data_IF_261989800747
#
_entry.id   IF_261989800747
#
_cell.length_a   1.000
_cell.length_b   1.000
_cell.length_c   1.000
_cell.angle_alpha   90.00
_cell.angle_beta   90.00
_cell.angle_gamma   90.00
#
_symmetry.space_group_name_H-M   'P 1'
#
loop_
_entity.id
_entity.type
_entity.pdbx_description
1 polymer ?
#
# COMPACT_ATOMS: atom_id res chain seq x y z
N UNK A 1 -4.19 5.13 -25.15
CA UNK A 1 -3.29 6.09 -24.66
C UNK A 1 -3.04 5.69 -23.24
N UNK A 2 -1.86 5.94 -22.81
CA UNK A 2 -1.69 5.43 -21.13
C UNK A 2 -2.23 6.19 -20.64
N UNK A 3 -2.97 5.50 -19.24
CA UNK A 3 -3.22 7.13 -18.37
C UNK A 3 -2.42 7.72 -17.60
N UNK A 4 -2.77 9.16 -17.31
CA UNK A 4 -2.31 9.77 -16.46
C UNK A 4 -2.06 9.39 -14.79
N UNK A 5 -3.17 8.64 -14.35
CA UNK A 5 -3.36 8.50 -13.06
C UNK A 5 -3.50 7.02 -13.20
N UNK A 6 -1.91 6.06 -12.43
CA UNK A 6 -2.31 4.84 -12.02
C UNK A 6 -2.66 4.44 -10.69
N UNK A 7 -3.21 3.49 -10.85
CA UNK A 7 -4.05 2.52 -9.43
C UNK A 7 -2.94 1.91 -8.68
N UNK A 8 -2.80 1.76 -7.63
CA UNK A 8 -1.89 0.61 -6.95
C UNK A 8 -2.86 -0.02 -6.12
N UNK A 9 -3.20 -1.17 -5.88
CA UNK A 9 -3.94 -1.82 -4.93
C UNK A 9 -2.96 -2.67 -4.07
N UNK A 10 -3.32 -2.59 -3.08
CA UNK A 10 -2.54 -3.61 -1.95
C UNK A 10 -3.31 -3.89 -0.91
N UNK A 11 -3.10 -5.42 -0.55
CA UNK A 11 -3.78 -6.43 0.39
C UNK A 11 -2.73 -7.03 1.62
N UNK A 12 -3.08 -6.67 2.23
CA UNK A 12 -2.68 -7.40 3.67
C UNK A 12 -2.96 -8.58 3.66
N UNK A 13 -2.72 -9.87 4.36
CA UNK A 13 -3.23 -10.99 5.33
C UNK A 13 -2.44 -10.85 6.17
N UNK A 14 -3.17 -10.79 7.57
CA UNK A 14 -2.55 -11.28 8.69
C UNK A 14 -2.96 -11.96 9.21
N UNK A 15 -1.51 -12.72 9.65
CA UNK A 15 -2.11 -13.97 10.87
C UNK A 15 -1.26 -13.64 11.96
N UNK A 16 -1.52 -14.98 13.41
CA UNK A 16 -0.56 -15.14 14.32
C UNK A 16 -1.85 -14.63 15.07
N UNK A 17 -0.77 -13.65 16.27
CA UNK A 17 -1.45 -13.24 17.12
C UNK A 17 -2.44 -11.59 16.55
N UNK A 18 -3.53 -11.95 16.07
CA UNK A 18 -4.48 -10.52 15.39
C UNK A 18 -5.19 -9.63 16.26
N UNK A 19 -5.76 -10.13 17.84
CA UNK A 19 -6.49 -9.94 18.57
C UNK A 19 -5.82 -8.59 19.11
N UNK A 20 -4.64 -7.94 19.01
CA UNK A 20 -4.22 -6.58 19.16
C UNK A 20 -4.69 -5.41 18.55
N UNK A 21 -4.70 -6.19 17.21
CA UNK A 21 -4.49 -5.80 15.69
C UNK A 21 -5.36 -4.54 15.76
N UNK A 22 -5.34 -3.13 15.34
CA UNK A 22 -6.38 -2.22 15.37
C UNK A 22 -6.13 -1.48 14.12
N UNK A 23 -5.65 -1.27 13.31
CA UNK A 23 -5.27 -0.33 11.87
C UNK A 23 -4.28 -0.91 11.44
N UNK A 24 -4.02 -0.62 10.25
CA UNK A 24 -2.83 -0.34 9.34
C UNK A 24 -3.00 0.55 8.71
N UNK A 25 -1.22 1.19 7.83
CA UNK A 25 -1.51 2.55 7.71
C UNK A 25 0.03 2.20 6.61
N UNK A 26 -0.35 2.38 5.56
CA UNK A 26 1.22 2.62 4.27
C UNK A 26 1.24 3.60 4.18
N UNK A 27 2.92 4.17 3.89
CA UNK A 27 3.17 5.21 2.90
C UNK A 27 4.17 4.75 1.98
N UNK A 28 3.59 5.03 0.99
CA UNK A 28 4.82 4.71 -0.39
C UNK A 28 5.60 6.26 -0.81
N UNK A 29 6.89 5.84 -0.57
CA UNK A 29 7.81 6.83 -1.15
C UNK A 29 8.19 6.66 -3.02
N UNK A 30 8.53 7.40 -3.75
CA UNK A 30 9.05 7.52 -5.12
C UNK A 30 7.77 7.74 -6.42
N UNK A 31 6.40 8.34 -5.54
CA UNK A 31 5.71 8.73 -6.32
C UNK A 31 6.16 10.09 -7.28
N UNK A 32 5.89 9.97 -8.63
CA UNK A 32 5.92 11.18 -9.05
C UNK A 32 4.72 12.35 -8.88
N UNK A 33 4.82 13.61 -8.76
CA UNK A 33 4.61 14.79 -8.57
C UNK A 33 3.83 15.41 -9.73
N UNK A 34 4.10 14.84 -11.11
CA UNK A 34 3.51 14.88 -12.04
C UNK A 34 3.80 14.44 -13.12
N UNK A 35 2.97 14.66 -14.20
CA UNK A 35 3.83 13.66 -15.89
C UNK A 35 3.78 14.71 -17.00
N UNK A 36 4.77 15.41 -17.52
CA UNK A 36 4.41 15.73 -18.74
C UNK A 36 3.62 15.32 -19.82
N UNK A 37 2.49 16.14 -20.14
CA UNK A 37 1.94 16.01 -21.59
C UNK A 37 2.44 15.65 -22.69
N UNK A 38 3.65 15.52 -22.99
CA UNK A 38 4.19 15.94 -24.49
C UNK A 38 4.68 14.33 -24.20
N UNK A 39 5.89 14.41 -23.03
CA UNK A 39 6.49 13.30 -22.89
C UNK A 39 6.62 12.54 -22.46
N UNK A 40 5.27 12.61 -21.24
CA UNK A 40 4.71 11.68 -20.15
C UNK A 40 5.68 11.30 -19.18
N UNK A 41 6.85 11.75 -19.18
CA UNK A 41 7.80 11.97 -18.14
C UNK A 41 7.43 12.10 -17.08
N UNK A 42 7.64 10.71 -15.98
CA UNK A 42 7.06 11.06 -14.60
C UNK A 42 8.29 11.45 -13.76
N UNK A 43 8.29 13.00 -12.86
CA UNK A 43 8.84 13.94 -12.40
C UNK A 43 8.58 14.17 -10.97
N UNK A 44 9.29 14.04 -10.22
CA UNK A 44 9.36 14.59 -8.74
C UNK A 44 9.30 13.31 -7.93
N UNK A 45 9.18 13.25 -6.79
CA UNK A 45 9.53 12.63 -5.99
C UNK A 45 8.92 13.34 -3.89
N UNK A 46 7.75 11.80 -4.78
CA UNK A 46 6.63 12.61 -3.17
C UNK A 46 6.23 11.33 -2.73
N UNK A 47 6.03 11.08 -1.10
CA UNK A 47 4.89 9.99 -0.58
C UNK A 47 3.68 10.23 -0.58
N UNK A 48 3.07 9.06 -0.72
CA UNK A 48 2.01 8.87 -0.29
C UNK A 48 1.73 8.06 0.85
N UNK A 49 0.33 8.66 1.50
CA UNK A 49 -0.02 7.30 2.69
C UNK A 49 -1.60 7.55 2.57
N UNK A 50 -1.83 5.71 3.06
CA UNK A 50 -3.25 5.64 3.22
C UNK A 50 -3.21 4.49 3.98
N UNK A 51 -4.68 4.75 4.74
CA UNK A 51 -5.18 3.73 5.33
C UNK A 51 -5.76 2.50 4.92
N UNK A 52 -5.44 1.27 5.49
CA UNK A 52 -6.40 0.31 5.54
C UNK A 52 -7.36 -0.03 5.81
N UNK A 53 -8.27 -0.67 5.08
CA UNK A 53 -9.61 -0.84 5.38
C UNK A 53 -9.64 -2.76 5.52
N UNK A 54 -10.25 -3.14 7.04
CA UNK A 54 -10.13 -4.87 6.95
C UNK A 54 -11.51 -5.19 6.43
N UNK A 55 -11.28 -6.02 5.81
CA UNK A 55 -12.90 -6.60 5.34
C UNK A 55 -13.41 -7.48 6.46
N UNK A 56 -15.07 -7.43 6.53
CA UNK A 56 -15.57 -7.60 7.91
C UNK A 56 -14.98 -9.54 7.67
N UNK A 57 -15.21 -9.67 8.76
CA UNK A 57 -15.01 -11.16 9.21
C UNK A 57 -13.69 -11.88 8.60
N UNK A 58 -12.64 -11.04 8.32
CA UNK A 58 -11.63 -11.59 7.50
C UNK A 58 -10.18 -10.98 8.11
N UNK A 59 -9.16 -11.44 7.60
CA UNK A 59 -8.14 -11.15 8.49
C UNK A 59 -7.39 -10.33 6.74
N UNK A 60 -7.92 -9.71 6.12
CA UNK A 60 -7.22 -9.00 4.86
C UNK A 60 -7.97 -7.61 5.24
N UNK A 61 -6.54 -7.28 4.71
CA UNK A 61 -6.78 -5.64 4.80
C UNK A 61 -6.73 -5.19 3.54
N UNK A 62 -7.27 -3.90 2.87
CA UNK A 62 -7.01 -3.20 1.69
C UNK A 62 -6.64 -1.88 1.41
N UNK A 63 -5.75 -1.52 0.68
CA UNK A 63 -5.95 -0.12 0.14
C UNK A 63 -5.60 0.02 -1.09
N UNK A 64 -6.16 1.33 -1.36
CA UNK A 64 -5.62 1.49 -3.36
C UNK A 64 -4.91 3.10 -3.26
N UNK A 65 -3.96 3.50 -3.59
CA UNK A 65 -3.58 4.43 -4.08
C UNK A 65 -3.07 5.05 -5.36
N UNK A 66 -3.09 6.04 -5.56
CA UNK A 66 -3.42 6.74 -6.74
C UNK A 66 -2.57 7.97 -7.07
N UNK A 67 -1.55 7.62 -8.22
CA UNK A 67 -0.55 8.40 -8.71
C UNK A 67 -0.13 8.71 -9.95
N UNK A 68 0.02 9.80 -10.58
CA UNK A 68 0.78 9.94 -11.83
C UNK A 68 1.83 9.38 -12.69
N UNK A 69 2.04 8.11 -11.49
CA UNK A 69 2.91 7.04 -11.86
C UNK A 69 4.05 7.29 -10.95
N UNK A 70 5.42 6.54 -10.72
CA UNK A 70 6.58 6.28 -9.88
C UNK A 70 7.48 6.64 -10.47
N UNK A 71 8.63 6.95 -10.12
CA UNK A 71 9.91 7.81 -10.26
C UNK A 71 10.57 6.79 -10.38
N UNK A 72 11.01 6.49 -12.08
CA UNK A 72 12.01 5.45 -12.24
C UNK A 72 13.21 5.45 -11.77
N UNK A 73 13.16 7.04 -10.80
CA UNK A 73 15.08 7.03 -10.64
C UNK A 73 15.11 6.81 -8.87
N UNK A 74 13.76 7.02 -8.35
CA UNK A 74 13.24 6.87 -6.99
C UNK A 74 13.21 5.33 -6.21
N UNK A 75 13.82 5.27 -5.20
CA UNK A 75 13.38 3.78 -4.42
C UNK A 75 11.92 4.12 -4.10
N UNK A 76 10.90 3.09 -4.34
CA UNK A 76 9.13 2.56 -3.80
C UNK A 76 9.62 1.75 -2.83
N UNK A 77 9.27 2.49 -1.79
CA UNK A 77 9.68 1.52 0.17
C UNK A 77 8.40 2.13 0.37
N UNK A 78 7.18 0.84 0.65
CA UNK A 78 6.37 1.01 1.12
C UNK A 78 6.63 0.76 2.93
N UNK A 79 5.87 1.68 3.55
CA UNK A 79 6.21 1.71 5.15
C UNK A 79 4.40 1.06 5.58
N UNK A 80 4.63 -0.43 6.26
CA UNK A 80 3.31 -0.52 7.00
C UNK A 80 3.61 -0.02 8.06
N UNK A 81 2.76 0.82 8.51
CA UNK A 81 2.82 0.95 10.25
C UNK A 81 1.29 0.52 10.78
N UNK A 82 1.54 -0.36 11.92
CA UNK A 82 0.67 -1.38 12.69
C UNK A 82 0.59 -0.43 14.19
N UNK A 83 -1.03 0.01 13.97
CA UNK A 83 -1.42 0.18 15.38
C UNK A 83 -1.94 -0.97 15.98
N UNK A 84 -1.52 -1.23 17.60
CA UNK A 84 -1.76 -2.48 18.23
C UNK A 84 -2.77 -1.73 19.34
N UNK A 85 -3.90 -2.10 19.80
CA UNK A 85 -4.39 -1.93 21.29
C UNK A 85 -3.47 -1.84 22.22
N UNK A 86 -4.19 -0.93 23.41
CA UNK A 86 -3.22 -0.77 24.52
C UNK A 86 -2.02 -0.26 24.71
N UNK A 87 -1.88 0.49 23.59
CA UNK A 87 -0.80 0.77 23.09
C UNK A 87 -1.05 2.36 23.15
N UNK A 88 0.15 3.36 23.59
CA UNK A 88 -0.33 4.50 23.99
C UNK A 88 0.27 5.66 22.47
N UNK A 89 0.81 4.63 21.76
CA UNK A 89 1.17 5.74 19.93
C UNK A 89 0.28 5.00 18.81
N UNK A 90 -0.64 5.52 17.77
CA UNK A 90 -1.02 5.71 17.04
C UNK A 90 0.09 4.71 16.07
N UNK A 91 0.66 3.77 16.00
CA UNK A 91 1.15 3.10 14.46
C UNK A 91 2.48 2.99 15.60
N UNK A 92 2.22 2.39 16.24
CA UNK A 92 3.99 2.08 17.10
C UNK A 92 4.77 1.33 16.70
N UNK A 93 4.42 -0.06 15.54
CA UNK A 93 5.44 -0.61 15.15
C UNK A 93 5.36 -0.09 13.97
N UNK A 94 6.42 -0.80 12.72
CA UNK A 94 6.57 -0.21 11.26
C UNK A 94 7.57 -1.23 10.77
N UNK A 95 6.55 -1.99 9.53
CA UNK A 95 7.72 -2.95 8.46
C UNK A 95 7.74 -1.90 7.01
N UNK A 96 9.08 -2.50 6.75
CA UNK A 96 9.21 -1.84 5.54
C UNK A 96 9.14 -3.07 4.39
N UNK A 97 9.09 -2.84 2.89
CA UNK A 97 9.14 -3.96 1.96
C UNK A 97 9.26 -2.96 0.72
N UNK A 98 10.31 -3.59 -0.03
CA UNK A 98 10.73 -2.67 -1.01
C UNK A 98 10.13 -2.73 -2.38
N UNK A 99 9.23 -1.66 -2.87
CA UNK A 99 8.37 -2.35 -3.74
C UNK A 99 8.97 -1.80 -5.21
N UNK A 100 10.62 -1.50 -5.23
CA UNK A 100 10.87 -1.06 -6.61
C UNK A 100 10.79 -1.91 -7.73
N UNK A 101 11.31 -3.55 -7.20
CA UNK A 101 11.11 -4.29 -8.38
C UNK A 101 9.87 -4.36 -8.99
N UNK A 102 8.61 -4.10 -8.21
CA UNK A 102 7.32 -4.52 -8.74
C UNK A 102 7.08 -3.49 -9.68
N UNK A 103 7.41 -1.79 -9.06
CA UNK A 103 6.92 -0.81 -9.81
C UNK A 103 8.11 -0.44 -11.11
N UNK A 104 8.80 -0.74 -11.32
CA UNK A 104 9.55 -0.33 -11.83
C UNK A 104 9.50 -0.95 -13.72
N UNK A 105 8.69 -0.08 -14.29
CA UNK A 105 8.80 -0.58 -15.60
C UNK A 105 7.06 -0.58 -15.66
N UNK A 106 6.15 -0.48 -14.60
CA UNK A 106 4.87 -0.58 -14.41
C UNK A 106 4.04 0.52 -15.16
N UNK A 107 3.39 0.03 -16.06
CA UNK A 107 3.23 1.00 -17.42
C UNK A 107 1.57 0.99 -17.70
N UNK A 108 0.80 0.20 -17.27
CA UNK A 108 -0.27 -0.25 -17.43
C UNK A 108 -1.51 0.64 -16.06
N UNK A 109 -2.62 0.53 -16.63
CA UNK A 109 -3.29 1.52 -15.57
C UNK A 109 -3.75 1.01 -13.63
N UNK A 110 -3.36 0.02 -14.26
CA UNK A 110 -3.81 -1.14 -12.42
C UNK A 110 -2.65 -2.28 -12.28
N UNK A 111 -2.30 -2.33 -11.22
CA UNK A 111 -1.49 -3.44 -10.42
C UNK A 111 -1.56 -3.76 -8.85
N UNK A 112 -2.22 -4.70 -8.80
CA UNK A 112 -2.58 -5.50 -7.61
C UNK A 112 -1.49 -6.06 -6.63
N UNK A 113 -1.01 -6.18 -5.44
CA UNK A 113 -0.26 -6.76 -4.87
C UNK A 113 -0.27 -7.01 -3.63
N UNK A 114 -0.19 -8.68 -3.27
CA UNK A 114 -0.62 -9.45 -2.18
C UNK A 114 0.72 -9.75 -1.06
N UNK A 115 0.21 -9.12 0.42
CA UNK A 115 1.69 -9.23 1.25
C UNK A 115 1.26 -10.27 2.29
N UNK A 116 2.16 -10.93 3.00
CA UNK A 116 1.06 -12.09 4.41
C UNK A 116 2.04 -10.90 5.46
N UNK A 117 1.44 -10.63 6.30
CA UNK A 117 1.77 -10.01 7.53
C UNK A 117 1.60 -10.83 8.71
N UNK A 118 2.76 -11.22 9.52
CA UNK A 118 2.53 -12.55 10.73
C UNK A 118 3.24 -11.72 11.70
N UNK A 119 2.42 -11.39 12.35
CA UNK A 119 2.28 -11.18 13.80
C UNK A 119 2.63 -12.31 15.34
N UNK A 120 3.96 -12.21 15.32
CA UNK A 120 4.38 -13.12 16.55
C UNK A 120 5.11 -12.60 17.45
N UNK A 121 5.99 -12.83 17.74
CA UNK A 121 6.97 -12.71 19.08
C UNK A 121 7.49 -11.29 18.18
N UNK A 122 7.95 -11.55 16.87
CA UNK A 122 8.55 -10.32 15.66
C UNK A 122 7.55 -10.21 15.05
N UNK A 123 7.49 -9.14 14.26
CA UNK A 123 6.69 -8.46 13.35
C UNK A 123 7.13 -9.35 12.37
N UNK A 124 6.71 -9.73 10.86
CA UNK A 124 7.27 -10.30 9.72
C UNK A 124 6.32 -9.88 8.88
N UNK A 125 6.74 -9.58 7.37
CA UNK A 125 6.40 -8.92 6.40
C UNK A 125 6.92 -9.87 5.21
N UNK A 126 6.40 -10.48 4.36
CA UNK A 126 6.77 -11.45 3.01
C UNK A 126 6.47 -10.86 1.96
N UNK A 127 7.40 -11.29 1.32
CA UNK A 127 7.48 -10.45 -0.14
C UNK A 127 6.43 -10.37 -0.63
N UNK A 128 6.03 -9.28 -1.72
CA UNK A 128 4.55 -9.00 -2.51
C UNK A 128 4.46 -10.52 -3.41
N UNK A 129 3.15 -10.47 -3.79
CA UNK A 129 2.82 -11.00 -4.98
C UNK A 129 2.09 -10.50 -5.66
N UNK A 130 2.09 -10.48 -7.18
CA UNK A 130 1.23 -10.03 -7.93
C UNK A 130 -0.37 -10.39 -7.96
N UNK A 131 -1.31 -10.43 -8.02
CA UNK A 131 -2.67 -11.30 -8.21
C UNK A 131 -3.15 -10.28 -9.22
N UNK A 132 -4.23 -11.83 -10.09
CA UNK A 132 -4.24 -11.23 -11.01
C UNK A 132 -5.84 -9.98 -10.89
N UNK A 133 -6.23 -10.63 -10.05
CA UNK A 133 -8.04 -10.39 -9.54
C UNK A 133 -8.03 -9.67 -8.09
N UNK A 134 -8.53 -8.40 -8.35
CA UNK A 134 -8.81 -7.09 -7.25
C UNK A 134 -10.37 -7.17 -7.00
N UNK A 135 -10.95 -7.41 -6.03
CA UNK A 135 -12.48 -7.18 -5.15
C UNK A 135 -11.82 -5.81 -4.88
N UNK A 136 -12.68 -4.66 -5.16
CA UNK A 136 -13.01 -3.43 -4.84
C UNK A 136 -13.20 -3.40 -3.16
N UNK A 137 -12.73 -2.57 -2.81
CA UNK A 137 -13.42 -2.10 -1.34
C UNK A 137 -14.81 -1.15 -1.75
N UNK A 138 -15.45 -1.73 -0.56
CA UNK A 138 -17.06 -1.25 -0.73
C UNK A 138 -17.01 0.09 -0.15
N UNK A 139 -17.89 1.33 -0.49
CA UNK A 139 -17.18 2.81 0.12
C UNK A 139 -17.84 2.76 1.59
N UNK A 140 -18.59 1.94 1.68
CA UNK A 140 -19.28 1.62 3.19
C UNK A 140 -18.16 1.02 4.17
N UNK A 141 -16.92 0.49 3.91
CA UNK A 141 -15.96 -0.22 4.34
C UNK A 141 -14.87 0.81 4.53
N UNK A 142 -14.71 2.04 3.76
CA UNK A 142 -13.49 2.62 3.70
C UNK A 142 -13.37 3.29 5.02
N UNK A 143 -11.83 3.62 5.19
CA UNK A 143 -11.83 4.35 6.78
C UNK A 143 -12.12 5.81 6.63
N UNK A 144 -12.67 6.77 7.38
CA UNK A 144 -12.89 8.05 7.85
C UNK A 144 -11.74 8.78 7.81
N UNK A 145 -12.02 9.68 6.69
CA UNK A 145 -10.66 10.63 6.93
C UNK A 145 -11.33 12.11 7.33
N UNK A 146 -11.73 11.87 8.85
CA UNK A 146 -11.99 13.45 9.10
C UNK A 146 -10.63 13.88 10.13
#
# INVERSE_FOLDING_TARGET
>A
PSAFVQRLNIQINVSGNITPLAGLQGTLTGISTGRYLVSRERTGNASVTSLFSRKPETDRWKTSLYAFGFNPAAENILSVKIEMDGKDSVFNEEQKVDLTPYLRGFDSDELSLELDLHIGKELTIGEPVVIPDWEDIPETELPNYN
#
